data_IF_336470434975
#
_entry.id   IF_336470434975
#
_cell.length_a   1.000
_cell.length_b   1.000
_cell.length_c   1.000
_cell.angle_alpha   90.00
_cell.angle_beta   90.00
_cell.angle_gamma   90.00
#
_symmetry.space_group_name_H-M   'P 1'
#
loop_
_entity.id
_entity.type
_entity.pdbx_description
1 polymer ?
#
# COMPACT_ATOMS: atom_id res chain seq x y z
N UNK A 1 11.83 57.86 9.00
CA UNK A 1 11.26 56.54 8.72
C UNK A 1 10.43 57.17 7.79
N UNK A 2 10.49 56.89 6.60
CA UNK A 2 9.20 56.39 5.59
C UNK A 2 8.37 55.98 5.76
N UNK A 3 7.00 56.79 6.17
CA UNK A 3 5.74 55.85 6.16
C UNK A 3 5.26 55.68 4.85
N UNK A 4 5.68 54.47 4.13
CA UNK A 4 5.07 53.88 2.96
C UNK A 4 3.25 53.93 3.48
N UNK A 5 2.53 54.88 3.36
CA UNK A 5 0.78 54.34 3.18
C UNK A 5 0.52 54.05 2.07
N UNK A 6 0.08 52.38 1.88
CA UNK A 6 -0.35 52.46 1.09
C UNK A 6 -1.75 52.42 0.84
N UNK A 7 -2.57 52.71 -0.51
CA UNK A 7 -4.16 52.91 -0.62
C UNK A 7 -4.98 51.80 -0.81
N UNK A 8 -5.78 51.00 -0.26
CA UNK A 8 -6.53 49.84 -1.15
C UNK A 8 -7.02 49.94 -2.18
N UNK A 9 -6.88 49.65 -3.55
CA UNK A 9 -7.18 49.55 -4.99
C UNK A 9 -8.61 49.61 -5.21
N UNK A 10 -9.27 48.97 -4.43
CA UNK A 10 -10.52 48.33 -4.12
C UNK A 10 -11.54 49.54 -3.04
N UNK A 11 -11.36 50.62 -2.75
CA UNK A 11 -11.96 51.02 -1.84
C UNK A 11 -11.25 52.38 -1.23
N UNK A 12 -10.41 52.54 -1.79
CA UNK A 12 -9.11 53.76 -1.39
C UNK A 12 -8.90 54.11 0.30
N UNK A 13 -9.27 52.94 1.25
CA UNK A 13 -8.50 53.02 2.58
C UNK A 13 -7.10 52.71 3.06
N UNK A 14 -6.34 52.35 3.77
CA UNK A 14 -5.12 52.36 4.47
C UNK A 14 -4.85 50.83 4.29
N UNK A 15 -3.95 50.47 3.86
CA UNK A 15 -3.74 48.87 3.78
C UNK A 15 -2.28 48.93 5.20
N UNK A 16 -2.81 47.52 5.49
CA UNK A 16 -2.31 47.26 6.88
C UNK A 16 -0.99 46.04 6.22
N UNK A 17 0.35 45.92 6.64
CA UNK A 17 1.09 45.07 6.05
C UNK A 17 1.19 44.32 7.44
N UNK A 18 0.94 42.70 6.59
CA UNK A 18 1.21 41.91 7.81
C UNK A 18 2.57 40.97 7.58
N UNK A 19 3.74 41.69 8.17
CA UNK A 19 4.78 41.00 8.08
C UNK A 19 4.84 39.34 8.47
N UNK A 20 4.10 38.56 8.82
CA UNK A 20 4.50 37.05 8.84
C UNK A 20 4.00 36.72 7.34
N UNK A 21 2.97 37.05 7.10
CA UNK A 21 2.44 36.18 5.75
C UNK A 21 2.77 36.81 4.67
N UNK A 22 3.95 37.86 4.80
CA UNK A 22 3.66 39.37 2.85
C UNK A 22 2.58 39.67 2.23
N UNK A 23 2.10 40.26 3.59
CA UNK A 23 0.58 40.13 2.36
C UNK A 23 0.39 41.78 3.00
N UNK A 24 -0.60 42.70 2.22
CA UNK A 24 -1.38 43.54 2.52
C UNK A 24 -2.48 43.21 2.86
N UNK A 25 -3.36 43.33 3.99
CA UNK A 25 -4.77 43.66 4.43
C UNK A 25 -5.54 44.61 4.39
N UNK A 26 -6.84 44.55 3.96
CA UNK A 26 -7.48 46.15 3.99
C UNK A 26 -8.71 45.49 5.15
N UNK A 27 -8.51 46.64 6.23
CA UNK A 27 -9.31 46.61 7.61
C UNK A 27 -10.67 47.40 6.77
N UNK A 28 -11.25 47.96 5.95
CA UNK A 28 -12.39 48.20 5.46
C UNK A 28 -13.38 47.55 4.78
N UNK A 29 -12.58 47.20 3.70
CA UNK A 29 -12.94 46.19 2.79
C UNK A 29 -12.90 44.44 3.19
N UNK A 30 -11.83 44.10 4.00
CA UNK A 30 -11.40 42.84 4.35
C UNK A 30 -10.75 42.27 2.99
N UNK A 31 -10.45 42.86 1.83
CA UNK A 31 -9.54 42.40 0.49
C UNK A 31 -8.15 42.10 0.91
N UNK A 32 -7.47 41.39 0.67
CA UNK A 32 -6.08 40.70 0.95
C UNK A 32 -5.06 41.26 -0.72
N UNK A 33 -3.96 41.97 -0.56
CA UNK A 33 -3.28 41.62 -1.60
C UNK A 33 -1.65 41.55 -1.45
N UNK A 34 -0.89 41.42 -2.69
CA UNK A 34 -0.10 40.66 -2.57
C UNK A 34 0.95 42.05 -2.29
N UNK A 35 2.47 41.23 -2.28
CA UNK A 35 3.42 42.78 -1.90
C UNK A 35 3.65 43.55 -3.57
N UNK A 36 3.17 43.10 -4.54
CA UNK A 36 2.52 44.29 -5.61
C UNK A 36 1.63 44.78 -5.39
N UNK A 37 0.80 44.61 -4.64
CA UNK A 37 -0.53 45.37 -4.70
C UNK A 37 -1.73 44.59 -5.95
N UNK A 38 -1.49 43.60 -6.03
CA UNK A 38 -2.54 41.98 -6.58
C UNK A 38 -3.54 41.93 -5.44
N UNK A 39 -4.42 41.91 -5.71
CA UNK A 39 -5.58 41.64 -4.66
C UNK A 39 -5.63 40.04 -5.41
N UNK A 40 -5.66 39.59 -4.37
CA UNK A 40 -5.41 38.06 -3.54
C UNK A 40 -6.92 37.48 -3.91
N UNK A 41 -7.37 36.68 -4.91
CA UNK A 41 -8.95 36.44 -5.33
C UNK A 41 -8.77 34.64 -6.01
N UNK A 42 -9.58 34.84 -6.17
CA UNK A 42 -9.48 32.74 -6.96
C UNK A 42 -9.46 32.91 -8.41
N UNK A 43 -9.46 34.05 -9.16
CA UNK A 43 -8.95 34.40 -10.30
C UNK A 43 -7.20 34.35 -10.55
N UNK A 44 -6.76 35.13 -9.26
CA UNK A 44 -5.35 34.88 -8.88
C UNK A 44 -4.90 33.43 -8.89
N UNK A 45 -5.22 33.35 -7.61
CA UNK A 45 -5.11 31.36 -7.52
C UNK A 45 -5.30 30.87 -8.76
N UNK A 46 -5.95 30.83 -9.72
CA UNK A 46 -6.60 30.01 -10.82
C UNK A 46 -4.82 30.08 -11.93
N UNK A 47 -4.68 31.50 -12.11
CA UNK A 47 -3.80 32.14 -12.41
C UNK A 47 -2.17 31.40 -12.81
N UNK A 48 -2.19 31.40 -11.14
CA UNK A 48 -1.18 30.69 -10.89
C UNK A 48 -0.84 29.29 -10.92
N UNK A 49 -2.07 28.92 -10.31
CA UNK A 49 -2.44 27.25 -10.72
C UNK A 49 -2.23 26.64 -12.72
N UNK A 50 -2.47 27.43 -13.20
CA UNK A 50 -2.56 27.48 -15.01
C UNK A 50 -0.82 27.23 -14.96
N UNK A 51 -0.11 28.29 -14.22
CA UNK A 51 1.23 28.78 -14.38
C UNK A 51 2.14 27.87 -13.99
N UNK A 52 1.52 26.49 -13.08
CA UNK A 52 2.11 25.42 -11.95
C UNK A 52 3.11 25.90 -10.85
N UNK A 53 2.35 27.21 -10.58
CA UNK A 53 3.37 27.84 -9.44
C UNK A 53 2.22 27.09 -7.77
N UNK A 54 2.18 26.31 -8.07
CA UNK A 54 1.27 25.41 -6.98
C UNK A 54 1.23 26.01 -5.30
N UNK A 55 2.60 26.03 -4.58
CA UNK A 55 3.42 26.57 -3.83
C UNK A 55 2.48 28.23 -3.19
N UNK A 56 2.49 28.89 -4.33
CA UNK A 56 2.01 30.00 -3.93
C UNK A 56 0.25 30.39 -4.08
N UNK A 57 -0.03 29.30 -5.50
CA UNK A 57 -1.71 29.25 -4.93
C UNK A 57 -1.85 28.69 -3.75
N UNK A 58 -1.30 27.65 -3.23
CA UNK A 58 -2.03 26.93 -2.18
C UNK A 58 -2.11 27.94 -1.28
N UNK A 59 -0.86 28.77 -0.41
CA UNK A 59 -0.57 29.56 0.20
C UNK A 59 -2.18 30.97 0.11
N UNK A 60 -2.02 31.45 -1.17
CA UNK A 60 -3.20 31.91 -1.10
C UNK A 60 -4.46 31.61 -0.77
N UNK A 61 -4.93 30.36 -1.34
CA UNK A 61 -6.05 29.46 -1.19
C UNK A 61 -6.05 29.17 0.68
N UNK A 62 -5.24 29.15 1.35
CA UNK A 62 -5.47 28.99 2.56
C UNK A 62 -5.83 30.33 3.59
N UNK A 63 -5.17 31.40 2.86
CA UNK A 63 -5.25 32.85 3.36
C UNK A 63 -6.54 33.12 3.36
N UNK A 64 -7.01 33.15 1.92
CA UNK A 64 -8.94 33.09 1.82
C UNK A 64 -9.92 31.84 2.51
N UNK A 65 -9.14 30.93 2.72
CA UNK A 65 -10.09 29.96 3.90
C UNK A 65 -9.67 30.12 5.17
N UNK A 66 -8.99 30.95 5.74
CA UNK A 66 -8.87 31.54 7.00
C UNK A 66 -9.75 31.97 7.18
N UNK A 67 -10.46 32.90 6.81
CA UNK A 67 -11.64 33.95 6.70
C UNK A 67 -13.01 33.86 6.11
N UNK A 68 -12.99 32.42 5.04
CA UNK A 68 -14.36 31.89 5.19
C UNK A 68 -14.02 30.58 4.60
N UNK A 69 -14.18 29.69 5.95
CA UNK A 69 -13.62 28.58 5.63
C UNK A 69 -14.68 27.30 5.15
N UNK A 70 -15.78 27.75 5.23
CA UNK A 70 -16.84 27.08 4.61
C UNK A 70 -17.04 27.33 2.88
N UNK A 71 -16.54 28.55 2.88
CA UNK A 71 -16.26 28.89 1.37
C UNK A 71 -16.07 27.61 0.00
N UNK A 72 -16.99 27.07 -0.98
CA UNK A 72 -17.18 25.82 -1.20
C UNK A 72 -16.47 26.33 -2.56
N UNK A 73 -15.71 27.08 -2.99
CA UNK A 73 -14.88 27.56 -4.06
C UNK A 73 -13.21 27.77 -4.27
N UNK A 74 -13.30 28.22 -3.01
CA UNK A 74 -11.70 28.15 -2.03
C UNK A 74 -11.32 26.50 -2.08
N UNK A 75 -12.27 26.24 -1.19
CA UNK A 75 -11.89 24.29 -0.78
C UNK A 75 -11.92 23.15 -1.86
N UNK A 76 -12.53 24.06 -3.11
CA UNK A 76 -12.33 23.51 -4.58
C UNK A 76 -11.12 23.60 -5.18
N UNK A 77 -10.86 24.81 -4.66
CA UNK A 77 -9.15 25.31 -5.56
C UNK A 77 -8.15 25.12 -4.72
N UNK A 78 -8.75 25.24 -3.25
CA UNK A 78 -7.40 24.14 -2.20
C UNK A 78 -6.96 23.12 -2.68
N UNK A 79 -7.82 22.17 -2.82
CA UNK A 79 -8.23 20.37 -3.59
C UNK A 79 -7.27 20.78 -5.06
N UNK A 80 -7.33 21.58 -5.79
CA UNK A 80 -6.94 21.64 -6.89
C UNK A 80 -4.91 21.76 -6.97
N UNK A 81 -5.13 22.66 -5.90
CA UNK A 81 -3.79 23.18 -5.26
C UNK A 81 -2.73 21.98 -5.09
N UNK A 82 -3.14 20.89 -4.33
CA UNK A 82 -2.17 19.98 -3.66
C UNK A 82 -2.89 18.60 -4.48
N UNK A 83 -3.33 18.36 -5.63
CA UNK A 83 -3.66 16.85 -6.04
C UNK A 83 -3.74 17.76 -7.55
N UNK A 84 -2.60 17.78 -8.18
CA UNK A 84 -2.14 18.04 -9.62
C UNK A 84 -3.70 18.57 -10.57
N UNK A 85 -2.56 19.39 -11.87
CA UNK A 85 -4.01 20.21 -12.48
C UNK A 85 -4.91 19.16 -13.36
N UNK A 86 -6.32 19.14 -13.06
CA UNK A 86 -7.18 18.92 -13.40
C UNK A 86 -8.27 18.12 -12.26
N UNK A 87 -8.97 17.05 -13.16
CA UNK A 87 -10.29 16.77 -12.51
C UNK A 87 -9.93 15.29 -11.56
N UNK A 88 -10.09 15.36 -10.66
CA UNK A 88 -10.17 13.34 -9.62
C UNK A 88 -10.36 12.53 -10.53
N UNK A 89 -11.50 12.48 -11.35
CA UNK A 89 -11.81 11.48 -12.11
C UNK A 89 -11.08 11.30 -13.15
N UNK A 90 -10.12 11.78 -13.72
CA UNK A 90 -9.05 11.16 -14.47
C UNK A 90 -7.71 10.89 -14.03
N UNK A 91 -7.51 11.11 -12.77
CA UNK A 91 -6.46 10.45 -11.58
C UNK A 91 -6.95 9.58 -11.21
N UNK A 92 -7.83 8.85 -11.17
CA UNK A 92 -8.09 7.89 -9.88
C UNK A 92 -7.81 6.37 -10.74
N UNK A 93 -7.14 6.06 -11.54
CA UNK A 93 -7.28 5.03 -12.55
C UNK A 93 -6.16 4.39 -12.83
N UNK A 94 -4.55 5.22 -12.74
CA UNK A 94 -3.55 4.89 -13.32
C UNK A 94 -2.13 4.05 -12.97
N UNK A 95 -2.64 3.87 -11.27
CA UNK A 95 -1.34 3.24 -10.32
C UNK A 95 -2.27 3.36 -8.70
N UNK A 96 -1.55 1.79 -7.78
CA UNK A 96 -1.30 1.98 -6.71
C UNK A 96 -1.09 2.87 -5.91
N UNK A 97 -0.01 3.48 -6.95
CA UNK A 97 0.95 4.78 -6.09
C UNK A 97 -0.39 6.31 -5.96
N UNK A 98 -1.60 6.44 -7.21
CA UNK A 98 -1.76 7.34 -7.56
C UNK A 98 -3.53 6.62 -6.13
N UNK A 99 -3.80 5.77 -6.20
CA UNK A 99 -4.88 5.56 -4.87
C UNK A 99 -4.70 5.68 -3.71
N UNK A 100 -2.97 5.25 -3.62
CA UNK A 100 -2.82 5.68 -2.15
C UNK A 100 -2.78 7.33 -1.60
N UNK A 101 -1.81 8.09 -2.46
CA UNK A 101 -1.68 9.47 -2.47
C UNK A 101 -3.43 9.94 -2.46
N UNK A 102 -4.73 9.27 -2.83
CA UNK A 102 -5.90 9.51 -3.00
C UNK A 102 -6.19 8.83 -1.32
N UNK A 103 -5.98 7.69 -1.13
CA UNK A 103 -6.67 7.43 0.28
C UNK A 103 -6.31 8.06 1.03
N UNK A 104 -4.61 8.96 1.30
CA UNK A 104 -4.12 9.97 2.34
C UNK A 104 -4.70 11.16 2.18
N UNK A 105 -5.13 11.65 1.17
CA UNK A 105 -6.31 12.73 0.59
C UNK A 105 -7.27 12.60 1.36
N UNK A 106 -8.66 10.89 1.01
CA UNK A 106 -9.41 10.58 1.49
C UNK A 106 -9.47 10.90 3.08
N UNK A 107 -8.31 10.64 3.67
CA UNK A 107 -8.51 10.03 5.36
C UNK A 107 -7.64 11.79 5.65
N UNK A 108 -7.61 12.82 4.65
CA UNK A 108 -7.21 14.47 4.86
C UNK A 108 -8.49 14.72 5.50
N UNK A 109 -8.45 16.08 6.26
CA UNK A 109 -9.75 16.84 6.12
C UNK A 109 -10.44 17.57 5.27
N UNK A 110 -9.19 18.01 4.18
CA UNK A 110 -9.94 18.39 2.82
C UNK A 110 -11.46 17.94 2.26
N UNK A 111 -11.65 16.91 2.50
CA UNK A 111 -12.95 16.13 1.75
C UNK A 111 -14.07 16.40 3.02
N UNK A 112 -13.59 15.79 3.68
CA UNK A 112 -14.44 16.58 4.90
C UNK A 112 -15.24 18.01 5.12
N UNK A 113 -14.39 18.67 4.85
CA UNK A 113 -14.27 19.88 4.49
C UNK A 113 -15.23 20.55 3.47
N UNK A 114 -14.89 19.94 2.27
CA UNK A 114 -15.27 20.26 1.39
C UNK A 114 -17.28 19.27 1.07
N UNK A 115 -16.82 18.24 1.95
CA UNK A 115 -18.23 17.44 1.75
C UNK A 115 -19.31 18.59 2.63
N UNK A 116 -18.79 19.15 3.52
CA UNK A 116 -19.86 20.08 4.13
C UNK A 116 -20.29 21.66 3.78
N UNK A 117 -19.52 21.86 2.73
CA UNK A 117 -19.74 23.15 2.15
C UNK A 117 -20.31 22.89 0.22
N UNK A 118 -20.22 21.80 -0.17
CA UNK A 118 -20.80 20.71 -1.42
C UNK A 118 -22.38 21.22 -1.62
N UNK A 119 -22.79 21.76 -2.61
CA UNK A 119 -23.90 21.60 -2.67
C UNK A 119 -25.00 20.69 -2.92
N UNK A 120 -25.74 20.69 -2.68
CA UNK A 120 -26.85 19.36 -2.75
C UNK A 120 -27.22 18.79 -4.59
N UNK A 121 -26.49 19.33 -5.36
CA UNK A 121 -26.59 18.85 -6.57
C UNK A 121 -25.49 18.47 -7.52
N UNK A 122 -24.57 18.85 -6.40
CA UNK A 122 -23.26 17.97 -6.63
C UNK A 122 -22.20 17.08 -6.02
N UNK A 123 -23.69 16.43 -4.85
CA UNK A 123 -23.07 15.52 -3.97
C UNK A 123 -23.01 14.30 -4.32
N UNK A 124 -23.94 13.89 -5.69
CA UNK A 124 -23.33 12.55 -6.33
C UNK A 124 -22.11 12.50 -7.02
N UNK A 125 -21.67 13.38 -7.35
CA UNK A 125 -20.08 13.29 -7.98
C UNK A 125 -19.25 12.87 -6.92
N UNK A 126 -19.59 13.49 -5.79
CA UNK A 126 -18.57 13.19 -4.49
C UNK A 126 -18.63 12.01 -3.80
N UNK A 127 -20.05 12.05 -3.58
CA UNK A 127 -20.45 10.67 -3.37
C UNK A 127 -19.80 9.13 -4.45
N UNK A 128 -19.92 9.35 -5.66
CA UNK A 128 -19.42 8.61 -6.60
C UNK A 128 -17.50 8.37 -6.71
N UNK A 129 -17.06 9.49 -6.51
CA UNK A 129 -15.51 9.30 -6.15
C UNK A 129 -15.10 8.92 -4.87
N UNK A 130 -15.63 8.70 -3.37
CA UNK A 130 -15.76 8.05 -2.29
C UNK A 130 -15.93 7.33 -2.39
N UNK A 131 -16.81 6.27 -3.03
CA UNK A 131 -17.22 4.96 -3.56
C UNK A 131 -15.82 4.57 -4.30
N UNK A 132 -15.56 5.22 -5.39
CA UNK A 132 -14.17 4.67 -6.23
C UNK A 132 -13.27 4.52 -5.20
N UNK A 133 -12.86 5.60 -4.09
CA UNK A 133 -11.46 5.19 -3.76
C UNK A 133 -11.76 4.71 -2.50
N UNK A 134 -13.27 3.77 -1.81
CA UNK A 134 -13.26 2.72 -1.08
C UNK A 134 -12.80 1.63 -1.90
N UNK A 135 -13.26 1.42 -3.01
CA UNK A 135 -13.22 -0.11 -3.70
C UNK A 135 -11.37 -0.17 -3.93
N UNK A 136 -10.90 0.93 -4.75
CA UNK A 136 -9.62 1.28 -4.87
C UNK A 136 -8.48 0.78 -3.82
N UNK A 137 -9.27 1.60 -2.44
CA UNK A 137 -8.21 1.24 -1.31
C UNK A 137 -8.17 -0.49 -0.93
N UNK A 138 -9.84 -1.26 -1.12
CA UNK A 138 -9.93 -2.67 -0.69
C UNK A 138 -8.84 -3.26 -1.64
N UNK A 139 -8.82 -2.87 -3.45
CA UNK A 139 -7.84 -3.12 -4.27
C UNK A 139 -6.50 -3.05 -3.99
N UNK A 140 -6.23 -2.07 -3.06
CA UNK A 140 -4.87 -1.97 -2.84
C UNK A 140 -4.58 -2.93 -1.55
N UNK A 141 -5.40 -3.10 -0.57
CA UNK A 141 -4.94 -4.18 0.61
C UNK A 141 -5.10 -5.27 -0.11
N UNK A 142 -5.70 -5.87 -0.98
CA UNK A 142 -5.72 -7.51 -1.48
C UNK A 142 -4.33 -7.51 -2.33
N UNK A 143 -3.94 -6.58 -2.84
CA UNK A 143 -2.49 -6.90 -3.73
C UNK A 143 -1.48 -6.90 -2.59
N UNK A 144 -1.66 -5.87 -1.83
CA UNK A 144 -0.57 -6.49 -1.19
C UNK A 144 -0.53 -7.87 -0.13
N UNK A 145 -1.72 -8.07 0.31
CA UNK A 145 -2.01 -9.58 0.44
C UNK A 145 -1.37 -10.79 -0.17
N UNK A 146 -1.58 -10.64 -1.56
CA UNK A 146 -1.16 -11.37 -2.61
C UNK A 146 0.29 -11.20 -2.86
N UNK A 147 1.51 -10.23 -2.46
CA UNK A 147 2.37 -9.58 -2.26
C UNK A 147 3.22 -11.11 -1.52
N UNK A 148 2.53 -10.36 -0.11
CA UNK A 148 2.83 -11.30 1.34
C UNK A 148 2.80 -13.11 1.40
N UNK A 149 2.02 -13.32 0.46
CA UNK A 149 1.66 -14.78 -0.14
C UNK A 149 2.97 -15.12 -0.79
N UNK A 150 2.78 -14.30 -2.43
CA UNK A 150 4.02 -14.88 -2.85
C UNK A 150 5.26 -14.65 -2.15
N UNK A 151 5.89 -13.64 -1.51
CA UNK A 151 6.78 -13.72 -0.84
C UNK A 151 7.35 -14.82 -0.07
N UNK A 152 5.70 -15.44 1.13
CA UNK A 152 6.02 -16.86 1.68
C UNK A 152 6.58 -18.04 0.72
N UNK A 153 5.55 -18.15 -0.22
CA UNK A 153 5.60 -19.43 -1.16
C UNK A 153 7.10 -19.15 -1.77
N UNK A 154 7.71 -18.22 -2.05
CA UNK A 154 9.18 -18.31 -2.73
C UNK A 154 9.97 -18.80 -1.13
N UNK A 155 9.50 -18.22 -0.41
CA UNK A 155 10.62 -18.97 0.70
C UNK A 155 10.10 -20.41 0.87
N UNK A 156 9.00 -20.80 0.92
CA UNK A 156 8.82 -22.55 1.00
C UNK A 156 9.06 -23.33 -0.03
N UNK A 157 9.49 -22.95 -1.62
CA UNK A 157 10.16 -23.09 -2.18
C UNK A 157 11.42 -23.56 -2.15
N UNK A 158 11.91 -22.67 -1.39
CA UNK A 158 13.81 -22.14 -1.22
C UNK A 158 14.03 -23.00 -0.64
N UNK A 159 12.99 -22.90 1.09
CA UNK A 159 13.49 -24.26 1.68
C UNK A 159 13.38 -25.55 1.24
N UNK A 160 12.68 -25.89 0.55
CA UNK A 160 12.15 -27.33 -0.07
C UNK A 160 12.99 -27.35 -1.34
N UNK A 161 13.68 -26.62 -1.91
CA UNK A 161 14.73 -26.78 -2.21
C UNK A 161 15.75 -27.05 -1.53
N UNK A 162 16.37 -26.31 -0.83
CA UNK A 162 17.29 -26.95 0.62
C UNK A 162 16.96 -27.96 1.18
N UNK A 163 16.14 -28.54 1.08
CA UNK A 163 16.06 -30.14 1.70
C UNK A 163 15.56 -31.14 1.01
N UNK A 164 15.88 -30.65 -0.87
CA UNK A 164 16.19 -31.93 -1.94
C UNK A 164 17.65 -31.56 -1.82
N UNK A 165 18.48 -30.98 -1.98
CA UNK A 165 19.79 -31.49 -1.72
C UNK A 165 20.41 -32.48 -1.31
N UNK A 166 20.84 -33.69 -1.92
CA UNK A 166 20.70 -35.10 -1.87
C UNK A 166 21.71 -34.87 -0.10
N UNK A 167 21.18 -35.86 0.89
CA UNK A 167 22.07 -36.03 2.04
C UNK A 167 23.06 -36.23 1.60
N UNK A 168 23.54 -36.80 0.64
CA UNK A 168 25.20 -37.35 0.44
C UNK A 168 26.02 -36.60 -0.36
N UNK A 169 25.75 -34.90 0.14
CA UNK A 169 26.21 -34.01 -0.12
C UNK A 169 26.46 -33.39 1.39
N UNK A 170 25.69 -33.29 2.53
CA UNK A 170 25.44 -32.50 3.53
C UNK A 170 25.58 -33.69 4.42
N UNK A 171 26.40 -35.04 4.41
CA UNK A 171 26.70 -35.82 5.76
C UNK A 171 28.58 -35.61 5.23
N UNK A 172 28.45 -34.03 5.57
CA UNK A 172 30.45 -33.78 6.04
C UNK A 172 30.72 -34.84 6.51
N UNK A 173 31.51 -35.58 5.81
CA UNK A 173 32.15 -36.60 6.86
C UNK A 173 32.12 -36.42 8.08
N UNK A 174 31.34 -37.97 8.28
CA UNK A 174 31.05 -38.74 9.24
C UNK A 174 32.52 -39.50 9.25
N UNK A 175 33.50 -39.01 9.62
CA UNK A 175 34.96 -39.74 9.46
C UNK A 175 34.41 -41.28 8.90
N UNK A 176 35.21 -41.28 7.97
CA UNK A 176 34.96 -42.99 7.43
C UNK A 176 35.30 -43.80 8.95
N UNK A 177 35.99 -43.87 9.85
CA UNK A 177 36.36 -44.06 10.73
C UNK A 177 35.22 -44.20 11.54
N UNK A 178 34.52 -43.73 12.07
CA UNK A 178 33.23 -44.01 12.95
C UNK A 178 32.29 -44.67 12.26
N UNK A 179 32.07 -45.06 10.86
CA UNK A 179 31.48 -46.15 10.53
C UNK A 179 32.11 -47.47 10.54
N UNK A 180 33.39 -47.42 10.28
CA UNK A 180 34.59 -48.54 10.71
C UNK A 180 34.62 -49.01 12.12
N UNK A 181 34.20 -48.00 13.34
CA UNK A 181 34.26 -48.68 14.51
C UNK A 181 33.31 -49.07 14.92
N UNK A 182 32.00 -48.68 14.28
CA UNK A 182 30.50 -48.98 14.76
C UNK A 182 30.58 -50.58 14.31
N UNK A 183 30.95 -50.71 13.26
CA UNK A 183 31.06 -51.98 12.75
C UNK A 183 31.57 -52.74 13.19
N UNK A 184 33.10 -52.32 13.39
CA UNK A 184 34.44 -53.37 14.40
C UNK A 184 33.38 -53.49 15.67
N UNK A 185 33.03 -52.72 16.21
CA UNK A 185 32.25 -52.61 17.62
C UNK A 185 31.24 -53.67 17.85
N UNK A 186 30.24 -53.47 16.84
CA UNK A 186 29.23 -54.37 16.75
C UNK A 186 29.38 -55.57 16.01
N UNK A 187 30.43 -55.53 15.24
CA UNK A 187 30.58 -57.51 15.10
C UNK A 187 32.00 -58.05 16.33
N UNK A 188 32.24 -57.59 16.98
CA UNK A 188 33.37 -58.07 18.03
C UNK A 188 31.97 -58.28 18.85
N UNK A 189 30.75 -57.53 19.60
CA UNK A 189 30.13 -57.49 20.31
C UNK A 189 28.84 -58.94 19.81
N UNK A 190 28.54 -59.03 17.99
CA UNK A 190 27.89 -59.76 17.95
C UNK A 190 29.00 -61.41 18.17
N UNK A 191 29.94 -61.81 17.95
CA UNK A 191 30.44 -62.65 18.39
C UNK A 191 30.85 -62.73 19.92
N UNK A 192 30.94 -62.08 21.01
CA UNK A 192 30.41 -62.49 22.03
C UNK A 192 29.37 -62.95 22.50
N UNK A 193 28.45 -62.47 21.93
CA UNK A 193 26.52 -63.25 22.37
C UNK A 193 26.77 -64.41 21.12
N UNK A 194 27.25 -64.73 20.10
CA UNK A 194 27.53 -65.98 19.43
C UNK A 194 28.15 -67.05 20.66
N UNK A 195 29.70 -66.95 21.28
CA UNK A 195 29.78 -67.49 22.13
C UNK A 195 29.36 -68.37 23.41
N UNK A 196 28.55 -67.15 23.97
CA UNK A 196 27.49 -67.37 24.79
C UNK A 196 26.16 -67.93 24.33
N UNK A 197 25.52 -67.75 23.34
CA UNK A 197 24.37 -68.59 22.79
C UNK A 197 23.92 -68.35 21.31
N UNK A 198 24.11 -69.31 20.48
CA UNK A 198 24.26 -68.72 19.11
C UNK A 198 22.93 -68.44 18.24
N UNK A 199 21.76 -68.55 18.74
CA UNK A 199 20.34 -68.48 19.05
C UNK A 199 20.22 -66.55 19.47
N UNK A 200 21.13 -65.63 19.93
CA UNK A 200 21.42 -64.69 20.70
C UNK A 200 22.28 -63.80 19.63
N UNK A 201 23.07 -64.45 18.96
CA UNK A 201 23.77 -64.02 17.87
C UNK A 201 23.10 -63.81 16.40
N UNK A 202 22.33 -64.71 16.39
CA UNK A 202 21.12 -64.37 14.97
C UNK A 202 20.41 -63.71 15.18
N UNK A 203 19.82 -63.45 16.55
CA UNK A 203 19.11 -61.94 16.77
C UNK A 203 19.56 -60.25 17.01
N UNK A 204 20.66 -60.22 17.69
CA UNK A 204 21.56 -59.55 17.56
C UNK A 204 21.86 -59.12 16.41
N UNK A 205 22.26 -59.72 14.93
CA UNK A 205 22.29 -59.39 13.73
C UNK A 205 21.33 -59.17 13.15
N UNK A 206 20.39 -59.52 13.41
CA UNK A 206 18.71 -58.94 12.51
C UNK A 206 18.61 -57.42 13.16
N UNK A 207 18.95 -57.01 14.49
CA UNK A 207 18.40 -55.68 15.43
C UNK A 207 19.59 -55.00 14.49
N UNK A 208 20.96 -55.20 14.33
CA UNK A 208 22.17 -54.27 13.84
C UNK A 208 21.97 -53.89 12.44
N UNK A 209 21.38 -54.70 11.56
CA UNK A 209 20.90 -54.51 10.66
C UNK A 209 19.09 -54.00 10.12
N UNK A 210 18.07 -54.30 10.95
CA UNK A 210 16.70 -53.62 10.54
C UNK A 210 17.14 -52.36 11.74
N UNK A 211 17.65 -51.99 12.59
CA UNK A 211 17.33 -50.67 13.11
C UNK A 211 17.79 -49.86 12.10
N UNK A 212 19.31 -49.99 11.49
CA UNK A 212 19.39 -48.37 10.46
C UNK A 212 18.47 -48.64 9.84
N UNK A 213 18.01 -49.89 8.92
CA UNK A 213 16.86 -49.80 7.89
C UNK A 213 15.90 -49.41 8.22
N UNK A 214 14.86 -49.30 9.46
CA UNK A 214 14.14 -48.44 10.23
C UNK A 214 14.39 -47.11 10.78
N UNK A 215 15.40 -47.01 11.11
CA UNK A 215 15.47 -45.77 10.83
C UNK A 215 15.68 -44.59 9.92
N UNK A 216 16.46 -45.13 8.60
CA UNK A 216 15.97 -44.85 7.14
C UNK A 216 14.75 -44.97 6.61
N UNK A 217 14.08 -45.84 6.65
CA UNK A 217 12.61 -45.54 6.42
C UNK A 217 11.82 -44.69 7.25
N UNK A 218 11.89 -44.33 8.77
CA UNK A 218 11.65 -43.58 9.94
C UNK A 218 11.53 -42.69 9.10
N UNK A 219 13.06 -41.73 8.67
CA UNK A 219 13.27 -40.31 8.16
C UNK A 219 12.81 -40.01 6.86
N UNK A 220 12.63 -41.33 5.84
CA UNK A 220 11.99 -40.98 4.26
C UNK A 220 10.81 -40.68 5.05
N UNK A 221 9.52 -41.29 5.29
CA UNK A 221 8.82 -41.32 5.62
C UNK A 221 7.77 -40.01 6.58
N UNK A 222 8.74 -39.63 7.62
CA UNK A 222 9.12 -38.18 7.82
C UNK A 222 9.12 -37.04 6.79
N UNK A 223 9.93 -37.50 6.34
CA UNK A 223 10.09 -36.43 5.34
C UNK A 223 9.48 -36.15 4.12
N UNK A 224 8.49 -37.23 3.62
CA UNK A 224 6.97 -37.98 2.43
C UNK A 224 6.69 -36.85 3.22
N UNK A 225 6.18 -36.78 4.73
CA UNK A 225 5.21 -36.53 5.13
C UNK A 225 4.60 -35.13 5.31
N UNK A 226 6.28 -34.54 5.46
CA UNK A 226 7.06 -33.07 5.73
C UNK A 226 6.58 -32.33 4.59
N UNK A 227 7.17 -33.23 3.60
CA UNK A 227 6.44 -32.74 2.04
C UNK A 227 5.39 -32.12 1.74
N UNK A 228 4.35 -33.11 2.31
CA UNK A 228 3.21 -33.30 1.72
C UNK A 228 2.14 -31.98 2.38
N UNK A 229 2.58 -32.05 3.76
CA UNK A 229 1.97 -30.50 4.26
C UNK A 229 2.59 -29.24 3.55
N UNK A 230 4.09 -29.23 3.39
CA UNK A 230 4.37 -28.48 3.21
C UNK A 230 3.55 -27.97 1.71
N UNK A 231 3.24 -28.51 0.87
CA UNK A 231 2.42 -28.76 -0.81
C UNK A 231 1.54 -28.25 -0.29
N UNK A 232 0.67 -29.03 0.54
CA UNK A 232 -0.73 -28.69 0.99
C UNK A 232 -0.89 -27.08 1.15
N UNK A 233 -0.10 -26.87 2.34
CA UNK A 233 -0.17 -25.65 2.66
C UNK A 233 0.51 -24.38 1.47
N UNK A 234 1.51 -24.91 0.44
CA UNK A 234 1.29 -24.15 -0.97
C UNK A 234 0.02 -23.71 -1.38
N UNK A 235 -0.72 -25.14 -1.84
CA UNK A 235 -1.53 -24.96 -2.79
C UNK A 235 -2.66 -24.50 -1.85
N UNK A 236 -3.13 -24.12 -0.54
CA UNK A 236 -4.25 -23.71 0.19
C UNK A 236 -3.62 -22.01 -0.16
N UNK A 237 -2.61 -21.99 -0.07
CA UNK A 237 -2.30 -20.45 0.01
C UNK A 237 -2.35 -19.74 -1.66
N UNK A 238 -2.02 -20.52 -2.46
CA UNK A 238 -2.19 -20.72 -4.07
C UNK A 238 -3.71 -20.03 -4.25
N UNK A 239 -4.56 -21.18 -3.56
CA UNK A 239 -6.10 -21.17 -3.47
C UNK A 239 -6.70 -19.60 -3.19
N UNK A 240 -6.34 -19.44 -1.96
CA UNK A 240 -5.99 -17.86 -1.36
C UNK A 240 -6.14 -17.25 -2.50
N UNK A 241 -4.60 -17.02 -2.68
CA UNK A 241 -4.43 -15.60 -3.87
C UNK A 241 -5.19 -15.83 -4.96
N UNK A 242 -5.72 -16.62 -5.94
CA UNK A 242 -6.92 -17.10 -7.05
C UNK A 242 -7.57 -16.15 -6.04
N UNK A 243 -8.35 -16.86 -5.19
CA UNK A 243 -9.52 -15.87 -4.68
C UNK A 243 -9.53 -14.31 -4.66
N UNK A 244 -8.30 -14.06 -4.06
CA UNK A 244 -8.34 -12.74 -4.03
C UNK A 244 -7.90 -12.00 -4.98
N UNK A 245 -7.72 -12.56 -6.27
CA UNK A 245 -7.03 -12.03 -7.61
C UNK A 245 -8.59 -11.94 -8.46
N UNK A 246 -9.32 -13.08 -8.43
CA UNK A 246 -11.11 -12.72 -8.47
C UNK A 246 -11.62 -11.75 -8.33
N UNK A 247 -11.55 -11.51 -6.57
CA UNK A 247 -12.10 -10.19 -6.12
C UNK A 247 -11.67 -9.35 -6.65
N UNK A 248 -10.26 -9.01 -7.13
CA UNK A 248 -9.65 -7.73 -7.22
C UNK A 248 -10.54 -7.52 -8.72
N UNK A 249 -10.68 -8.35 -9.86
CA UNK A 249 -11.07 -8.17 -10.90
C UNK A 249 -12.28 -7.98 -11.09
N UNK A 250 -12.88 -8.35 -10.16
CA UNK A 250 -15.04 -7.98 -9.71
C UNK A 250 -14.52 -6.43 -9.37
N UNK A 251 -13.90 -5.94 -8.29
CA UNK A 251 -13.83 -4.77 -7.71
C UNK A 251 -13.17 -3.81 -9.21
N UNK A 252 -12.34 -4.39 -9.92
CA UNK A 252 -12.19 -2.93 -10.86
C UNK A 252 -13.19 -2.48 -11.63
N UNK A 253 -13.93 -3.99 -11.96
CA UNK A 253 -14.97 -3.69 -12.75
C UNK A 253 -15.66 -3.08 -12.20
N UNK A 254 -16.52 -2.69 -11.23
CA UNK A 254 -17.22 -1.97 -10.24
C UNK A 254 -16.63 -0.90 -10.02
N UNK A 255 -15.37 -0.52 -10.07
CA UNK A 255 -14.94 0.86 -10.00
C UNK A 255 -14.71 1.27 -11.51
N UNK A 256 -14.69 0.50 -12.70
CA UNK A 256 -14.81 1.22 -14.02
C UNK A 256 -16.04 1.65 -14.07
N UNK A 257 -17.16 1.30 -13.63
CA UNK A 257 -18.51 1.91 -13.81
C UNK A 257 -19.10 2.33 -12.83
N UNK A 258 -18.44 2.98 -11.88
CA UNK A 258 -18.67 4.20 -10.61
C UNK A 258 -17.28 5.34 -11.68
N UNK A 259 -16.75 4.91 -11.82
CA UNK A 259 -15.55 5.96 -12.79
C UNK A 259 -16.88 6.71 -14.04
N UNK A 260 -17.18 5.61 -14.67
CA UNK A 260 -18.43 5.94 -16.05
C UNK A 260 -19.65 7.22 -15.55
N UNK A 261 -20.23 6.55 -14.24
CA UNK A 261 -21.11 7.79 -13.59
C UNK A 261 -20.23 8.72 -13.26
N UNK A 262 -19.10 8.72 -12.04
CA UNK A 262 -18.95 10.20 -11.34
C UNK A 262 -18.05 10.66 -13.06
N UNK A 263 -18.20 10.32 -14.47
CA UNK A 263 -17.73 11.26 -15.23
C UNK A 263 -18.64 11.77 -15.74
N UNK A 264 -20.05 11.36 -15.83
CA UNK A 264 -21.31 11.52 -16.09
C UNK A 264 -21.98 12.96 -15.85
N UNK A 265 -21.52 12.95 -14.39
CA UNK A 265 -21.63 14.01 -13.11
C UNK A 265 -20.45 15.38 -13.09
N UNK A 266 -18.93 14.75 -13.46
CA UNK A 266 -18.12 15.86 -13.79
C UNK A 266 -18.39 16.99 -14.52
N UNK A 267 -19.41 17.06 -15.76
CA UNK A 267 -19.44 17.74 -16.80
C UNK A 267 -20.96 18.70 -15.97
N UNK A 268 -21.80 18.13 -15.63
CA UNK A 268 -22.41 19.00 -15.02
C UNK A 268 -21.64 19.75 -13.83
N UNK A 269 -20.56 19.32 -13.37
CA UNK A 269 -20.10 20.01 -11.91
C UNK A 269 -19.12 21.01 -12.70
N UNK A 270 -18.21 20.90 -13.59
CA UNK A 270 -17.71 21.88 -14.07
C UNK A 270 -18.35 23.12 -14.75
N UNK A 271 -20.06 22.19 -15.34
CA UNK A 271 -20.99 23.59 -15.79
C UNK A 271 -21.43 24.80 -14.42
N UNK A 272 -21.36 23.99 -13.81
CA UNK A 272 -21.70 24.89 -11.97
C UNK A 272 -20.95 25.69 -11.26
N UNK A 273 -19.32 24.97 -11.59
CA UNK A 273 -18.26 25.94 -11.07
C UNK A 273 -17.89 26.98 -11.95
N UNK A 274 -18.34 26.93 -13.44
CA UNK A 274 -17.72 27.96 -13.98
C UNK A 274 -19.06 29.12 -14.92
N UNK A 275 -19.69 29.20 -13.83
CA UNK A 275 -21.04 29.96 -13.81
C UNK A 275 -20.86 31.20 -12.70
#
# INVERSE_FOLDING_TARGET
>A
MVIHEYSCPSCGSNLSFNDQKEIFCCEYCGKIFTNEIAEINLKLIEDLRQKKRLTEARRYVELLLEKDPDDFYLNWEWFNTIYIPGPPSRYISVNYKDTQKMSEFWEGHALDRLGKTIPDDMRQYIDALEQLTFIWKDIGDLTLRIEQIRKKQVYLRNETARQKIPEDDQIGKVPLDYYIYAALGGSIFILMMLAVNPWLGVASIALLVGIPFLIRWCRKSYKAKKMERTNQAMNASLNEAKGMEEKITSLKKKAGAIKDEARSYEDNFFEVISR
#
